data_IF_217507172268
#
_entry.id   IF_217507172268
#
_cell.length_a   1.000
_cell.length_b   1.000
_cell.length_c   1.000
_cell.angle_alpha   90.00
_cell.angle_beta   90.00
_cell.angle_gamma   90.00
#
_symmetry.space_group_name_H-M   'P 1'
#
loop_
_entity.id
_entity.type
_entity.pdbx_description
1 polymer ?
#
# COMPACT_ATOMS: atom_id res chain seq x y z
N UNK A 1 0.91 -1.84 -32.99
CA UNK A 1 0.21 -0.78 -32.57
C UNK A 1 1.27 0.38 -31.83
N UNK A 2 0.55 1.60 -31.31
CA UNK A 2 1.64 3.17 -31.37
C UNK A 2 2.23 2.54 -29.75
N UNK A 3 3.06 3.09 -29.97
CA UNK A 3 3.89 2.88 -28.20
C UNK A 3 3.22 3.63 -27.34
N UNK A 4 2.48 4.66 -27.64
CA UNK A 4 2.16 5.59 -26.23
C UNK A 4 0.78 4.61 -25.93
N UNK A 5 -0.22 3.66 -26.70
CA UNK A 5 -1.21 2.87 -26.61
C UNK A 5 -0.66 1.89 -26.19
N UNK A 6 0.31 1.15 -26.15
CA UNK A 6 1.25 0.36 -25.46
C UNK A 6 1.52 1.13 -23.70
N UNK A 7 2.00 1.85 -23.55
CA UNK A 7 2.74 2.31 -22.32
C UNK A 7 1.07 2.38 -21.27
N UNK A 8 0.40 3.36 -22.11
CA UNK A 8 -1.06 3.51 -21.66
C UNK A 8 -1.43 2.45 -20.87
N UNK A 9 -1.50 1.09 -21.75
CA UNK A 9 -1.88 -0.05 -21.46
C UNK A 9 -1.57 -0.60 -19.97
N UNK A 10 0.14 -0.92 -19.79
CA UNK A 10 1.17 -1.14 -19.03
C UNK A 10 0.77 -0.60 -17.88
N UNK A 11 0.53 1.12 -17.51
CA UNK A 11 0.16 1.83 -16.77
C UNK A 11 -1.01 1.00 -15.99
N UNK A 12 -2.24 1.16 -16.63
CA UNK A 12 -3.72 0.87 -16.08
C UNK A 12 -3.76 -1.04 -15.56
N UNK A 13 -2.85 -1.85 -16.51
CA UNK A 13 -2.42 -2.82 -15.70
C UNK A 13 -2.07 -3.35 -14.57
N UNK A 14 -0.81 -2.39 -14.33
CA UNK A 14 0.15 -2.11 -12.93
C UNK A 14 -0.79 -1.42 -11.86
N UNK A 15 -2.04 -0.48 -12.31
CA UNK A 15 -2.83 -0.18 -11.59
C UNK A 15 -4.01 -1.10 -11.07
N UNK A 16 -4.35 -1.60 -11.73
CA UNK A 16 -5.82 -2.82 -11.85
C UNK A 16 -4.39 -3.68 -10.58
N UNK A 17 -3.64 -4.30 -11.06
CA UNK A 17 -2.84 -5.17 -10.12
C UNK A 17 -2.69 -4.58 -8.16
N UNK A 18 -1.97 -3.02 -8.64
CA UNK A 18 -2.09 -2.55 -7.11
C UNK A 18 -3.40 -2.77 -6.69
N UNK A 19 -4.14 -2.30 -6.79
CA UNK A 19 -5.89 -2.00 -6.71
C UNK A 19 -6.43 -3.53 -6.04
N UNK A 20 -5.99 -4.39 -6.59
CA UNK A 20 -6.02 -5.91 -6.62
C UNK A 20 -5.70 -6.30 -5.28
N UNK A 21 -4.13 -6.25 -5.33
CA UNK A 21 -3.41 -6.84 -4.26
C UNK A 21 -4.15 -5.82 -2.69
N UNK A 22 -4.54 -4.61 -2.55
CA UNK A 22 -4.98 -4.28 -2.27
C UNK A 22 -6.43 -4.49 -0.90
N UNK A 23 -7.33 -4.23 -2.02
CA UNK A 23 -8.50 -5.35 -1.96
C UNK A 23 -8.42 -7.17 -1.45
N UNK A 24 -7.35 -7.64 -2.02
CA UNK A 24 -7.24 -9.18 -1.98
C UNK A 24 -6.74 -8.78 -0.20
N UNK A 25 -5.50 -8.11 0.63
CA UNK A 25 -4.93 -8.11 1.56
C UNK A 25 -6.66 -7.41 2.68
N UNK A 26 -7.15 -6.73 2.03
CA UNK A 26 -8.53 -6.19 2.40
C UNK A 26 -9.58 -7.79 2.99
N UNK A 27 -9.64 -8.42 1.97
CA UNK A 27 -10.85 -9.61 2.50
C UNK A 27 -10.13 -10.74 2.97
N UNK A 28 -8.77 -10.84 3.08
CA UNK A 28 -8.10 -11.54 3.94
C UNK A 28 -8.24 -11.62 5.27
N UNK A 29 -7.92 -10.22 5.68
CA UNK A 29 -8.13 -9.57 7.32
C UNK A 29 -9.56 -9.55 7.75
N UNK A 30 -10.45 -9.12 6.71
CA UNK A 30 -11.82 -9.39 7.24
C UNK A 30 -11.95 -11.51 7.50
N UNK A 31 -12.07 -12.01 6.51
CA UNK A 31 -11.59 -13.32 6.40
C UNK A 31 -11.17 -14.30 7.79
N UNK A 32 -10.11 -13.16 8.12
CA UNK A 32 -9.22 -13.60 9.49
C UNK A 32 -10.15 -13.04 10.60
N UNK A 33 -10.65 -12.03 10.65
CA UNK A 33 -11.67 -11.22 11.29
C UNK A 33 -13.00 -12.07 11.62
N UNK A 34 -13.03 -12.69 10.99
CA UNK A 34 -14.74 -13.63 10.62
C UNK A 34 -15.68 -12.40 10.18
N UNK A 35 -14.90 -11.89 9.41
CA UNK A 35 -15.93 -10.57 8.63
C UNK A 35 -16.50 -9.55 10.02
N UNK A 36 -16.13 -9.19 10.77
CA UNK A 36 -15.93 -8.47 11.84
C UNK A 36 -15.74 -7.58 11.14
N UNK A 37 -16.12 -6.35 10.85
CA UNK A 37 -15.50 -4.99 10.35
C UNK A 37 -15.38 -3.99 11.42
N UNK A 38 -14.15 -3.55 11.90
CA UNK A 38 -13.96 -2.48 12.38
C UNK A 38 -12.42 -1.62 12.22
N UNK A 39 -12.76 -0.74 13.01
CA UNK A 39 -11.64 0.34 12.84
C UNK A 39 -10.21 -0.24 12.73
N UNK A 40 -10.13 -0.98 13.84
CA UNK A 40 -9.13 -1.86 13.55
C UNK A 40 -8.26 -2.34 12.37
N UNK A 41 -9.36 -3.26 12.21
CA UNK A 41 -9.06 -3.88 10.43
C UNK A 41 -8.59 -3.04 9.79
N UNK A 42 -9.85 -1.56 9.44
CA UNK A 42 -9.23 -0.57 8.47
C UNK A 42 -8.33 -0.22 8.47
N UNK A 43 -7.76 0.43 10.09
CA UNK A 43 -6.61 0.58 10.06
C UNK A 43 -5.42 -0.33 9.74
N UNK A 44 -5.33 -1.26 10.26
CA UNK A 44 -4.30 -2.52 9.39
C UNK A 44 -4.20 -2.79 7.82
N UNK A 45 -5.56 -2.61 7.32
CA UNK A 45 -5.25 -2.52 6.04
C UNK A 45 -4.75 -1.81 5.34
N UNK A 46 -5.08 -0.19 5.83
CA UNK A 46 -4.17 0.53 5.33
C UNK A 46 -2.77 0.76 5.38
N UNK A 47 -2.50 0.41 6.62
CA UNK A 47 -0.97 0.25 7.32
C UNK A 47 -0.38 -0.94 6.39
N UNK A 48 -0.56 -2.27 5.90
CA UNK A 48 -0.56 -3.05 5.12
C UNK A 48 -0.24 -2.73 3.77
N UNK A 49 -1.26 -1.49 2.80
CA UNK A 49 -1.59 -1.59 1.81
C UNK A 49 -0.90 -0.40 1.43
N UNK A 50 -0.17 0.59 2.21
CA UNK A 50 0.97 1.63 1.90
C UNK A 50 2.12 1.25 2.14
N UNK A 51 2.55 -0.04 2.77
CA UNK A 51 3.67 -0.73 2.76
C UNK A 51 3.79 -1.39 1.16
N UNK A 52 2.99 -2.26 0.33
CA UNK A 52 2.68 -2.21 -0.58
C UNK A 52 2.96 -1.38 -1.92
N UNK A 53 2.17 -0.33 -1.72
CA UNK A 53 2.63 1.39 -2.56
C UNK A 53 3.90 1.19 -2.61
N UNK A 54 4.17 1.54 -1.24
CA UNK A 54 5.70 1.97 -0.81
C UNK A 54 6.68 1.22 -1.65
N UNK A 55 6.78 -0.38 -1.08
CA UNK A 55 7.55 -1.72 -2.25
C UNK A 55 7.50 -1.01 -3.64
N UNK A 56 5.89 -0.62 -4.34
CA UNK A 56 5.97 -0.37 -5.57
C UNK A 56 6.58 0.63 -6.11
N UNK A 57 6.12 1.73 -5.21
CA UNK A 57 7.16 3.21 -5.60
C UNK A 57 8.67 2.99 -5.65
N UNK A 58 9.48 2.20 -4.52
CA UNK A 58 10.92 2.00 -4.50
C UNK A 58 10.97 1.12 -5.84
N UNK A 59 10.36 0.39 -6.38
CA UNK A 59 10.54 -0.58 -7.51
C UNK A 59 10.94 0.20 -8.71
N UNK A 60 10.08 1.10 -8.86
CA UNK A 60 9.35 2.02 -9.84
C UNK A 60 10.68 3.61 -9.67
N UNK A 61 10.86 3.66 -8.90
CA UNK A 61 11.29 5.29 -9.02
C UNK A 61 13.34 5.15 -9.19
N UNK A 62 13.27 6.44 -9.66
CA UNK A 62 14.98 6.32 -10.19
C UNK A 62 15.28 7.29 -9.42
N UNK A 63 14.88 7.33 -7.92
CA UNK A 63 15.63 8.07 -7.06
C UNK A 63 16.46 7.28 -6.13
N UNK A 64 17.54 8.00 -6.02
CA UNK A 64 18.92 7.45 -5.31
C UNK A 64 18.45 6.71 -3.80
N UNK A 65 19.58 5.84 -3.76
CA UNK A 65 19.17 4.50 -2.46
C UNK A 65 18.76 5.57 -0.93
N UNK A 66 19.78 6.55 -0.99
CA UNK A 66 19.40 7.62 0.00
C UNK A 66 18.25 8.48 0.12
N UNK A 67 17.50 8.75 -0.94
CA UNK A 67 16.04 9.29 -0.86
C UNK A 67 14.86 8.26 -0.77
N UNK A 68 15.33 7.14 -1.32
CA UNK A 68 14.87 6.03 -0.92
C UNK A 68 14.46 5.64 0.67
N UNK A 69 15.82 5.90 0.97
CA UNK A 69 15.88 5.36 2.71
C UNK A 69 15.14 6.12 3.51
N UNK A 70 15.16 7.86 2.78
CA UNK A 70 14.58 8.45 4.10
C UNK A 70 12.87 8.84 3.73
N UNK A 71 12.51 8.22 2.77
CA UNK A 71 10.70 8.25 2.07
C UNK A 71 10.29 7.26 2.90
N UNK A 72 11.50 5.98 3.65
CA UNK A 72 10.84 4.74 3.97
C UNK A 72 11.18 4.97 5.71
N UNK A 73 12.04 5.61 6.18
CA UNK A 73 12.11 5.94 7.12
C UNK A 73 10.74 7.31 7.71
N UNK A 74 10.32 8.20 6.42
CA UNK A 74 9.10 8.49 7.00
C UNK A 74 7.86 8.13 6.96
N UNK A 75 7.84 7.04 6.27
CA UNK A 75 6.49 6.07 6.38
C UNK A 75 6.28 5.16 7.16
N UNK A 76 7.45 5.03 7.77
CA UNK A 76 7.31 3.96 9.39
C UNK A 76 6.80 4.54 10.44
N UNK A 77 7.50 5.96 10.46
CA UNK A 77 7.28 6.61 11.70
C UNK A 77 6.00 7.19 11.69
N UNK A 78 5.15 7.61 10.58
CA UNK A 78 3.95 7.97 10.41
C UNK A 78 2.94 6.92 10.45
N UNK A 79 3.69 5.61 9.83
CA UNK A 79 2.86 4.09 10.25
C UNK A 79 2.43 4.01 11.88
N UNK A 80 3.44 4.00 12.36
CA UNK A 80 3.86 4.08 14.03
C UNK A 80 2.65 4.94 14.50
N UNK A 81 2.50 6.17 14.62
CA UNK A 81 1.85 7.34 15.00
C UNK A 81 0.12 6.99 14.74
N UNK A 82 -0.02 6.29 13.05
CA UNK A 82 -1.27 5.66 13.04
C UNK A 82 -1.46 4.72 14.23
N UNK A 83 -0.81 3.63 14.13
CA UNK A 83 -0.85 2.40 14.72
C UNK A 83 -1.02 2.73 16.17
N UNK A 84 -0.22 3.58 17.13
CA UNK A 84 -0.58 4.23 18.20
C UNK A 84 -1.77 5.10 18.56
N UNK A 85 -2.36 5.76 17.82
CA UNK A 85 -3.22 6.41 18.07
C UNK A 85 -4.68 5.20 18.27
N UNK A 86 -4.69 4.12 17.35
CA UNK A 86 -5.95 3.15 17.34
C UNK A 86 -5.76 2.48 18.53
N UNK A 87 -4.32 1.95 19.30
CA UNK A 87 -4.34 1.09 20.64
C UNK A 87 -4.41 2.16 21.65
N UNK A 88 -5.25 3.25 21.53
CA UNK A 88 -5.73 4.33 22.79
C UNK A 88 -7.37 4.08 22.98
N UNK A 89 -8.31 3.38 22.52
CA UNK A 89 -9.50 3.12 22.37
C UNK A 89 -10.14 1.79 22.66
#
# INVERSE_FOLDING_TARGET
MDENKRSLLIHYVTEFILGSIGVGIFVILLYMNQFNFSLNIISLWVFIYNGVLFAYWIWKSDAKIWEKSIAGIYLLIIEIIIASSFSTF
#
